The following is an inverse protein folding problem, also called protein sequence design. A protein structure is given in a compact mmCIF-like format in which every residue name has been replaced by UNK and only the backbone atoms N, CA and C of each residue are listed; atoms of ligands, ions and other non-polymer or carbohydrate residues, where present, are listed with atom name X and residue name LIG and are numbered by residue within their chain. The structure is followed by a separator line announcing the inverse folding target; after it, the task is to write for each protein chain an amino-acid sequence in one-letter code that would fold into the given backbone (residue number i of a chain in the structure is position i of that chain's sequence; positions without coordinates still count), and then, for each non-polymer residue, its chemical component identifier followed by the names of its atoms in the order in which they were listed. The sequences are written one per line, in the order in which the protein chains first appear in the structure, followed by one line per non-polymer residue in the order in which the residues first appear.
data_IF_750847602983
#
_entry.id   IF_750847602983
#
_cell.length_a   1.000
_cell.length_b   1.000
_cell.length_c   1.000
_cell.angle_alpha   90.00
_cell.angle_beta   90.00
_cell.angle_gamma   90.00
#
_symmetry.space_group_name_H-M   'P 1'
#
loop_
_entity.id
_entity.type
_entity.pdbx_description
1 polymer ?
#
# COMPACT_ATOMS: atom_id res chain seq x y z
N UNK A 1 -13.69 5.74 -14.68
CA UNK A 1 -12.99 6.15 -13.83
C UNK A 1 -11.45 6.01 -14.14
N UNK A 2 -10.66 6.98 -14.21
CA UNK A 2 -9.29 6.98 -14.16
C UNK A 2 -8.26 6.63 -13.21
N UNK A 3 -7.50 5.90 -12.81
CA UNK A 3 -6.77 5.99 -11.55
C UNK A 3 -5.63 7.67 -11.45
N UNK A 4 -5.46 7.75 -10.59
CA UNK A 4 -4.78 8.79 -9.98
C UNK A 4 -3.39 8.75 -10.27
N UNK A 5 -3.22 10.08 -10.96
CA UNK A 5 -1.44 9.90 -11.71
C UNK A 5 -0.18 9.85 -10.56
N UNK A 6 0.78 9.10 -11.22
CA UNK A 6 1.93 9.51 -10.78
C UNK A 6 2.17 10.99 -9.59
N UNK A 7 1.77 12.22 -10.25
CA UNK A 7 2.13 13.23 -10.07
C UNK A 7 1.07 13.38 -8.65
N UNK A 8 0.03 13.19 -8.80
CA UNK A 8 -1.40 13.72 -7.68
C UNK A 8 -1.03 12.27 -6.21
N UNK A 9 -0.34 11.41 -6.51
CA UNK A 9 0.09 10.51 -5.80
C UNK A 9 1.45 10.98 -4.76
N UNK A 10 2.08 11.33 -5.27
CA UNK A 10 3.48 12.48 -5.18
C UNK A 10 3.14 13.51 -4.05
N UNK A 11 2.53 14.54 -5.10
CA UNK A 11 1.58 15.59 -4.42
C UNK A 11 1.23 15.09 -3.10
N UNK A 12 0.47 14.03 -2.69
CA UNK A 12 -0.58 13.61 -1.53
C UNK A 12 0.51 13.58 -0.50
N UNK A 13 1.33 12.02 -1.19
CA UNK A 13 2.18 11.18 0.02
C UNK A 13 3.22 12.82 0.36
N UNK A 14 3.36 13.56 -0.51
CA UNK A 14 4.24 14.86 0.36
C UNK A 14 3.82 15.69 1.32
N UNK A 15 2.17 15.84 0.78
CA UNK A 15 1.27 16.82 1.46
C UNK A 15 1.81 16.01 3.28
N UNK A 16 1.11 14.11 2.81
CA UNK A 16 0.77 13.53 3.99
C UNK A 16 2.19 12.95 5.40
N UNK A 17 3.00 13.10 4.62
CA UNK A 17 4.39 12.23 4.95
C UNK A 17 5.12 11.98 6.40
N UNK A 18 4.38 13.57 7.30
CA UNK A 18 4.23 12.86 8.45
C UNK A 18 3.16 11.63 9.15
N UNK A 19 2.23 11.49 8.79
CA UNK A 19 1.39 10.82 9.09
C UNK A 19 1.57 9.35 8.36
N UNK A 20 2.05 8.94 7.10
CA UNK A 20 2.49 8.14 7.29
C UNK A 20 3.84 7.27 7.25
N UNK A 21 4.75 8.35 8.02
CA UNK A 21 5.62 8.06 9.24
C UNK A 21 5.34 7.10 10.16
N UNK A 22 4.11 8.04 10.55
CA UNK A 22 3.31 8.27 12.06
C UNK A 22 3.16 6.47 12.09
N UNK A 23 2.23 6.24 10.59
CA UNK A 23 1.79 4.91 10.72
C UNK A 23 2.93 3.45 10.47
N UNK A 24 3.88 3.68 10.35
CA UNK A 24 4.78 3.42 10.10
C UNK A 24 5.60 2.64 11.40
N UNK A 25 5.81 4.27 12.17
CA UNK A 25 6.28 3.67 13.37
C UNK A 25 5.60 3.05 14.66
N UNK A 26 4.12 3.43 14.32
CA UNK A 26 2.77 2.22 15.03
C UNK A 26 2.86 0.84 14.91
N UNK A 27 3.27 0.55 13.82
CA UNK A 27 3.15 -0.59 13.36
C UNK A 27 4.74 -1.44 13.86
N UNK A 28 5.80 -0.50 13.81
CA UNK A 28 6.99 -0.87 14.01
C UNK A 28 7.07 -1.22 15.73
N UNK A 29 6.29 -0.77 16.45
CA UNK A 29 6.36 -1.14 17.65
C UNK A 29 5.77 -2.17 18.25
N UNK A 30 4.94 -2.81 17.21
CA UNK A 30 4.40 -4.30 17.45
C UNK A 30 4.76 -5.84 16.86
N UNK A 31 4.52 -6.64 17.80
CA UNK A 31 5.57 -7.94 17.90
C UNK A 31 4.94 -8.96 16.56
N UNK A 32 3.79 -8.47 15.46
CA UNK A 32 3.42 -9.15 14.74
C UNK A 32 3.41 -8.79 13.85
N UNK A 33 4.22 -9.40 12.94
CA UNK A 33 4.79 -9.41 11.54
C UNK A 33 3.43 -10.21 10.43
N UNK A 34 3.26 -9.55 9.59
CA UNK A 34 2.07 -9.30 8.69
C UNK A 34 0.30 -9.64 9.20
N UNK A 35 -0.11 -8.58 8.42
CA UNK A 35 -1.86 -8.59 8.62
C UNK A 35 -2.19 -7.38 8.02
N UNK A 36 -3.64 -7.61 8.11
CA UNK A 36 -4.33 -6.65 7.48
C UNK A 36 -4.97 -5.61 8.53
N UNK A 37 -5.00 -3.93 8.14
CA UNK A 37 -5.19 -3.40 8.98
C UNK A 37 -6.51 -2.28 8.30
N UNK A 38 -7.46 -2.41 8.72
CA UNK A 38 -8.27 -2.77 9.37
C UNK A 38 -8.41 -4.32 8.66
N UNK A 39 -8.67 -4.75 10.09
CA UNK A 39 -8.82 -6.52 9.32
C UNK A 39 -9.84 -7.05 8.43
N UNK A 40 -9.61 -7.62 7.20
CA UNK A 40 -10.34 -8.09 6.24
C UNK A 40 -11.61 -8.80 6.83
N UNK A 41 -12.70 -9.19 6.41
CA UNK A 41 -13.62 -10.12 6.69
C UNK A 41 -14.17 -10.66 5.01
N UNK A 42 -14.39 -11.82 5.71
CA UNK A 42 -15.13 -13.01 4.46
C UNK A 42 -15.94 -13.60 5.79
N UNK A 43 -17.41 -13.47 4.77
CA UNK A 43 -18.96 -14.27 5.14
C UNK A 43 -18.52 -13.62 6.43
N UNK A 44 -18.01 -12.60 7.37
CA UNK A 44 -18.59 -12.82 8.97
C UNK A 44 -17.21 -13.28 9.68
N UNK A 45 -15.94 -13.83 8.96
CA UNK A 45 -14.70 -13.87 9.70
C UNK A 45 -13.93 -13.64 9.06
N UNK A 46 -12.81 -13.59 9.67
CA UNK A 46 -11.45 -12.81 9.83
C UNK A 46 -10.94 -13.91 8.41
N UNK A 47 -10.39 -13.13 7.38
CA UNK A 47 -9.48 -14.05 6.32
C UNK A 47 -8.61 -14.77 6.73
N UNK A 48 -7.96 -13.67 7.65
CA UNK A 48 -6.52 -14.93 8.28
C UNK A 48 -6.68 -15.01 9.88
N UNK A 49 -5.83 -15.76 10.73
CA UNK A 49 -5.67 -15.96 11.94
C UNK A 49 -4.51 -14.58 12.45
N UNK A 50 -4.00 -13.87 11.65
CA UNK A 50 -3.17 -13.11 12.66
C UNK A 50 -3.80 -11.57 12.60
N UNK A 51 -4.53 -11.30 11.37
CA UNK A 51 -5.44 -10.06 11.29
C UNK A 51 -6.38 -10.24 12.62
N UNK A 52 -6.84 -11.27 13.26
CA UNK A 52 -7.66 -11.28 14.13
C UNK A 52 -6.61 -11.16 15.53
N UNK A 53 -5.79 -12.00 15.54
CA UNK A 53 -4.97 -11.52 16.81
C UNK A 53 -4.06 -10.04 16.79
N UNK A 54 -3.56 -9.26 15.81
CA UNK A 54 -3.30 -8.24 15.89
C UNK A 54 -4.26 -7.13 16.31
N UNK A 55 -5.89 -7.89 15.83
CA UNK A 55 -6.89 -6.38 15.98
C UNK A 55 -7.28 -6.65 17.56
N UNK A 56 -7.15 -7.83 17.96
CA UNK A 56 -7.91 -7.98 19.15
C UNK A 56 -6.47 -7.87 20.54
N UNK A 57 -5.23 -7.61 20.22
CA UNK A 57 -4.22 -6.92 20.92
C UNK A 57 -4.48 -5.43 20.96
N UNK A 58 -4.83 -4.80 19.72
CA UNK A 58 -4.35 -2.88 19.73
C UNK A 58 -5.64 -2.48 20.66
N UNK A 59 -4.71 -1.61 21.72
CA UNK A 59 -5.69 -1.19 22.81
C UNK A 59 -6.76 0.00 21.80
N UNK A 60 -7.71 0.63 22.90
CA UNK A 60 -8.91 1.22 22.32
C UNK A 60 -8.19 2.42 21.13
N UNK A 61 -7.17 3.08 22.16
CA UNK A 61 -6.45 4.66 21.69
C UNK A 61 -5.99 4.27 20.60
N UNK A 62 -4.75 2.82 20.10
CA UNK A 62 -4.33 3.08 19.06
C UNK A 62 -5.27 2.01 17.83
N UNK A 63 -5.90 1.98 18.13
CA UNK A 63 -7.06 1.72 16.83
C UNK A 63 -7.40 3.26 16.56
N UNK A 64 -7.93 3.60 17.20
CA UNK A 64 -8.40 5.16 16.94
C UNK A 64 -7.07 6.04 16.34
N UNK A 65 -5.85 5.65 16.98
CA UNK A 65 -5.01 6.89 16.17
C UNK A 65 -5.00 6.00 14.53
N UNK A 66 -4.77 4.71 14.58
CA UNK A 66 -4.50 4.20 13.20
C UNK A 66 -5.76 4.65 12.42
N UNK A 67 -6.67 4.57 12.60
CA UNK A 67 -7.87 4.89 12.40
C UNK A 67 -7.97 6.35 11.33
N UNK A 68 -7.39 7.23 12.55
CA UNK A 68 -7.73 8.49 12.49
C UNK A 68 -6.77 8.75 11.25
N UNK A 69 -5.11 8.37 11.46
CA UNK A 69 -4.26 8.46 10.17
C UNK A 69 -4.59 8.20 8.76
N UNK A 70 -5.03 6.87 8.61
CA UNK A 70 -5.56 6.23 7.72
C UNK A 70 -6.63 7.33 6.96
N UNK A 71 -7.84 7.73 7.87
CA UNK A 71 -8.59 8.54 6.88
C UNK A 71 -8.13 9.83 6.75
N UNK A 72 -6.97 10.54 7.09
CA UNK A 72 -6.27 11.93 7.06
C UNK A 72 -5.58 11.35 5.72
N UNK A 73 -4.66 10.12 5.75
CA UNK A 73 -3.93 9.95 4.56
C UNK A 73 -4.68 9.27 3.36
N UNK A 74 -6.52 9.23 3.52
CA UNK A 74 -7.30 8.79 2.64
C UNK A 74 -7.17 7.21 2.08
N UNK A 75 -6.20 6.43 3.13
CA UNK A 75 -6.18 5.18 2.39
C UNK A 75 -7.08 4.24 3.46
N UNK A 76 -7.84 2.94 2.55
CA UNK A 76 -8.62 2.91 2.86
C UNK A 76 -8.07 1.72 4.23
N UNK A 77 -6.83 1.06 3.87
CA UNK A 77 -5.84 0.26 5.36
C UNK A 77 -4.62 0.13 4.79
N UNK A 78 -4.18 -1.00 5.57
CA UNK A 78 -2.36 -1.26 5.36
C UNK A 78 -2.44 -2.81 5.15
N UNK A 79 -1.56 -3.25 4.69
CA UNK A 79 -1.26 -4.42 4.04
C UNK A 79 0.45 -4.34 5.13
N UNK A 80 0.24 -5.50 5.93
CA UNK A 80 1.54 -5.24 6.17
C UNK A 80 1.91 -6.85 6.15
N UNK A 81 3.29 -6.82 5.41
CA UNK A 81 3.44 -7.79 4.60
C UNK A 81 4.84 -8.77 5.49
N UNK A 82 5.76 -7.78 5.84
CA UNK A 82 6.72 -8.04 6.90
C UNK A 82 7.25 -7.03 7.63
N UNK A 83 8.16 -6.98 8.32
CA UNK A 83 8.32 -5.98 9.56
C UNK A 83 8.73 -4.81 8.49
N UNK A 84 9.37 -5.02 7.56
CA UNK A 84 10.40 -4.37 6.47
C UNK A 84 9.28 -4.40 5.05
N UNK A 85 8.18 -4.49 5.13
CA UNK A 85 6.85 -4.27 3.90
C UNK A 85 5.48 -3.92 4.10
N UNK A 86 5.09 -2.62 4.17
CA UNK A 86 3.99 -1.92 4.33
C UNK A 86 3.42 -1.57 3.27
N UNK A 87 2.25 -2.50 2.27
CA UNK A 87 1.49 -1.52 1.37
C UNK A 87 0.72 -1.01 1.68
N UNK A 88 0.02 0.47 1.36
CA UNK A 88 -0.78 1.67 1.75
C UNK A 88 -1.80 1.62 0.69
N UNK A 89 -3.03 0.85 1.05
CA UNK A 89 -4.36 0.90 0.46
C UNK A 89 -4.85 2.26 -0.24
N UNK A 90 -4.42 2.92 -1.34
CA UNK A 90 -4.71 4.20 -1.86
C UNK A 90 -5.91 4.20 -2.55
N UNK A 91 -6.05 3.27 -3.79
CA UNK A 91 -6.99 3.00 -4.90
C UNK A 91 -6.57 1.63 -5.07
N UNK A 92 -8.03 1.57 -5.66
CA UNK A 92 -8.42 0.18 -6.05
C UNK A 92 -9.19 0.54 -6.75
N UNK A 93 -9.52 0.01 -8.49
CA UNK A 93 -10.85 -0.61 -8.96
C UNK A 93 -10.54 -1.58 -10.04
N UNK A 94 -11.77 -2.38 -9.73
CA UNK A 94 -12.16 -3.50 -10.90
C UNK A 94 -12.59 -3.99 -9.91
N UNK A 95 -12.52 -5.29 -10.97
CA UNK A 95 -12.14 -6.96 -10.17
C UNK A 95 -11.60 -7.76 -11.02
N UNK A 96 -11.87 -9.07 -10.13
CA UNK A 96 -11.04 -10.10 -10.99
C UNK A 96 -11.10 -10.36 -12.72
N UNK A 97 -9.79 -10.34 -12.65
CA UNK A 97 -9.28 -10.22 -14.27
C UNK A 97 -9.06 -9.33 -15.16
N UNK A 98 -9.29 -7.70 -14.19
CA UNK A 98 -9.36 -6.61 -15.04
C UNK A 98 -9.26 -5.28 -13.99
N UNK A 99 -8.87 -5.27 -12.73
CA UNK A 99 -8.42 -4.99 -11.62
C UNK A 99 -7.14 -4.19 -11.64
N UNK A 100 -7.66 -2.85 -11.02
CA UNK A 100 -6.02 -1.34 -10.93
C UNK A 100 -5.88 -1.28 -9.58
N UNK A 101 -4.88 -1.50 -8.91
CA UNK A 101 -4.47 -1.39 -7.26
C UNK A 101 -3.59 -0.15 -7.44
N UNK A 102 -3.23 1.11 -7.09
CA UNK A 102 -2.49 1.73 -6.59
C UNK A 102 -2.03 2.60 -5.84
N UNK A 103 -0.82 2.54 -4.67
CA UNK A 103 -1.10 2.24 -3.34
C UNK A 103 0.47 2.73 -3.09
N UNK A 104 0.51 2.99 -1.77
CA UNK A 104 1.97 3.70 -1.43
C UNK A 104 2.74 2.54 -0.83
N UNK A 105 4.19 2.17 -0.67
CA UNK A 105 4.69 1.03 -0.15
C UNK A 105 5.65 1.48 0.06
N UNK A 106 5.95 1.22 1.35
CA UNK A 106 7.17 0.99 2.46
C UNK A 106 8.42 -0.34 2.15
N UNK A 107 9.13 -0.60 1.53
CA UNK A 107 9.66 -1.54 1.74
C UNK A 107 10.96 -1.12 1.70
N UNK A 108 11.87 -2.20 2.32
CA UNK A 108 13.70 -2.13 2.88
C UNK A 108 14.23 -3.11 1.40
N UNK A 109 13.28 -3.84 0.59
CA UNK A 109 13.42 -4.56 -0.34
C UNK A 109 14.46 -3.99 -1.65
N UNK A 110 14.95 -4.85 -2.06
CA UNK A 110 16.00 -3.93 -3.35
C UNK A 110 15.23 -4.42 -4.83
N UNK A 111 13.96 -3.49 -5.28
CA UNK A 111 13.51 -4.22 -6.23
C UNK A 111 14.71 -4.47 -8.10
N UNK A 112 15.57 -3.98 -7.51
CA UNK A 112 16.41 -3.88 -8.82
C UNK A 112 17.01 -5.55 -8.57
N UNK A 113 17.18 -6.32 -7.94
CA UNK A 113 16.95 -7.96 -8.16
C UNK A 113 15.84 -8.95 -8.37
N UNK A 114 14.56 -7.74 -8.38
CA UNK A 114 13.56 -9.00 -8.89
C UNK A 114 13.45 -8.51 -10.56
N UNK A 115 13.27 -10.18 -10.87
CA UNK A 115 12.77 -10.00 -12.48
C UNK A 115 11.48 -10.03 -12.66
N UNK A 116 10.45 -9.79 -12.05
CA UNK A 116 9.03 -9.42 -12.55
C UNK A 116 8.88 -7.65 -11.90
N UNK A 117 9.74 -7.04 -11.43
CA UNK A 117 9.12 -6.06 -11.42
C UNK A 117 9.99 -4.42 -11.54
N UNK A 118 9.43 -3.30 -12.49
CA UNK A 118 9.72 -2.71 -13.44
C UNK A 118 9.53 -1.20 -12.56
N UNK A 119 10.73 -0.83 -12.51
CA UNK A 119 10.89 0.98 -11.69
C UNK A 119 10.98 1.66 -12.95
N UNK A 120 10.10 2.20 -12.51
CA UNK A 120 9.20 3.20 -13.81
C UNK A 120 10.20 4.62 -13.84
N UNK A 121 10.52 5.09 -15.01
CA UNK A 121 11.34 6.61 -14.92
C UNK A 121 10.57 7.53 -14.16
N UNK A 122 11.20 8.59 -13.63
CA UNK A 122 10.63 10.02 -12.97
C UNK A 122 9.28 10.67 -14.26
N UNK A 123 9.86 10.43 -15.12
CA UNK A 123 9.03 11.31 -16.57
C UNK A 123 8.12 10.10 -17.06
N UNK A 124 7.99 9.19 -16.63
CA UNK A 124 7.10 8.00 -17.24
C UNK A 124 5.71 8.14 -16.24
N UNK A 125 4.54 8.38 -16.45
CA UNK A 125 3.74 8.24 -15.24
C UNK A 125 2.99 6.19 -15.79
N UNK A 126 3.11 5.73 -14.48
CA UNK A 126 2.48 4.27 -14.80
C UNK A 126 1.44 4.08 -15.07
N UNK A 127 0.57 4.68 -15.20
CA UNK A 127 -1.17 4.55 -15.37
C UNK A 127 -0.87 4.91 -17.21
N UNK A 128 -0.19 5.68 -17.79
CA UNK A 128 -0.29 5.66 -19.20
C UNK A 128 0.53 4.77 -19.58
N UNK A 129 1.38 4.20 -18.83
CA UNK A 129 2.21 2.82 -19.26
C UNK A 129 1.82 1.56 -19.38
N UNK A 130 0.69 1.24 -18.36
CA UNK A 130 0.43 0.30 -17.91
C UNK A 130 -0.82 0.03 -19.36
N UNK A 131 -0.93 1.16 -20.12
CA UNK A 131 -2.33 0.90 -21.10
C UNK A 131 -1.63 0.66 -22.50
N UNK A 132 -0.18 0.46 -22.40
CA UNK A 132 0.39 0.41 -23.91
C UNK A 132 1.37 -0.79 -23.79
N UNK A 133 1.53 -1.19 -22.49
CA UNK A 133 1.76 -2.64 -21.68
C UNK A 133 0.94 -4.08 -21.88
N UNK A 134 1.16 -4.75 -22.92
CA UNK A 134 0.25 -6.07 -23.03
C UNK A 134 0.64 -7.08 -22.10
N UNK A 135 2.39 -6.63 -21.32
CA UNK A 135 1.96 -7.44 -20.03
C UNK A 135 1.72 -7.40 -18.68
N UNK A 136 1.71 -8.58 -18.08
CA UNK A 136 1.30 -8.10 -16.12
C UNK A 136 2.65 -7.67 -15.69
N UNK A 137 2.78 -6.42 -15.41
CA UNK A 137 4.09 -6.12 -14.82
C UNK A 137 4.00 -5.46 -13.56
N UNK A 138 4.46 -5.79 -12.18
CA UNK A 138 4.54 -4.85 -11.42
C UNK A 138 5.29 -3.58 -11.75
N UNK A 139 4.49 -2.80 -11.51
CA UNK A 139 5.12 -1.10 -11.95
C UNK A 139 5.72 -0.25 -10.78
N UNK A 140 6.75 0.17 -10.17
CA UNK A 140 6.83 0.77 -9.18
C UNK A 140 7.75 2.46 -9.70
N UNK A 141 7.43 3.19 -8.33
CA UNK A 141 8.10 4.55 -8.22
C UNK A 141 8.85 4.79 -7.24
N UNK A 142 9.82 5.19 -7.54
CA UNK A 142 10.69 5.46 -6.17
C UNK A 142 10.06 6.77 -5.80
N UNK A 143 9.79 7.20 -4.38
CA UNK A 143 9.67 8.77 -3.69
C UNK A 143 10.64 8.67 -2.75
N UNK A 144 11.67 7.91 -2.52
CA UNK A 144 12.91 8.11 -1.55
C UNK A 144 12.93 7.57 -0.10
N UNK A 145 13.76 7.57 0.46
CA UNK A 145 13.57 7.24 2.09
C UNK A 145 12.82 5.57 2.01
N UNK A 146 13.23 5.16 1.11
CA UNK A 146 12.76 3.27 1.13
C UNK A 146 10.77 3.46 0.61
N UNK A 147 10.37 4.54 0.44
CA UNK A 147 8.60 4.73 0.00
C UNK A 147 8.50 4.73 -1.50
N UNK A 148 7.69 3.92 -2.20
CA UNK A 148 7.57 3.67 -3.37
C UNK A 148 5.70 4.06 -3.68
N UNK A 149 5.64 4.20 -5.30
CA UNK A 149 4.23 4.15 -5.52
C UNK A 149 4.30 2.70 -5.95
N UNK A 150 3.63 1.75 -6.01
CA UNK A 150 2.97 0.40 -6.77
C UNK A 150 1.77 0.76 -7.59
N UNK A 151 2.15 0.18 -8.39
CA UNK A 151 0.56 0.05 -9.32
C UNK A 151 1.01 -1.75 -9.77
N UNK A 152 -0.57 -2.30 -9.26
CA UNK A 152 -0.49 -3.51 -9.75
C UNK A 152 -1.60 -3.83 -10.79
N UNK A 153 -1.79 -4.31 -11.65
CA UNK A 153 -2.56 -4.59 -12.59
C UNK A 153 -2.62 -5.80 -13.19
N UNK A 154 -4.18 -6.45 -13.37
CA UNK A 154 -4.50 -7.81 -14.24
C UNK A 154 -4.95 -7.18 -15.68
N UNK A 155 -4.40 -7.48 -16.45
CA UNK A 155 -4.52 -7.79 -18.14
C UNK A 155 -4.69 -9.12 -18.32
#
# INVERSE_FOLDING_TARGET
MKDPTDEEMMHHFNKHKTDFEMIRQVIAEDTISAFDYPPILVEGKYKNVKDSIYFNQLSISKKRKLDSLLQNIQCSGITVLSDNETSFNYYSYGGIGWGVDKNFLYTKKNFSQMNDVEICPPEVDMSEKRYDSMKNCYLVKELGDNWYIELNYDR
#
